data_IF_538267730874
#
_entry.id   IF_538267730874
#
_cell.length_a   1.000
_cell.length_b   1.000
_cell.length_c   1.000
_cell.angle_alpha   90.00
_cell.angle_beta   90.00
_cell.angle_gamma   90.00
#
_symmetry.space_group_name_H-M   'P 1'
#
loop_
_entity.id
_entity.type
_entity.pdbx_description
1 polymer ?
#
# COMPACT_ATOMS: atom_id res chain seq x y z
N UNK A 1 20.41 12.82 -37.36
CA UNK A 1 20.84 12.62 -36.53
C UNK A 1 20.67 12.77 -34.78
N UNK A 2 20.37 14.00 -34.43
CA UNK A 2 20.38 14.55 -33.15
C UNK A 2 18.95 14.34 -32.49
N UNK A 3 18.10 13.95 -33.60
CA UNK A 3 16.57 13.50 -33.68
C UNK A 3 16.33 12.55 -32.39
N UNK A 4 16.79 11.54 -33.18
CA UNK A 4 17.06 10.07 -32.78
C UNK A 4 17.72 9.46 -31.39
N UNK A 5 19.13 10.36 -31.19
CA UNK A 5 19.54 10.85 -29.85
C UNK A 5 18.24 11.20 -28.97
N UNK A 6 18.09 12.31 -29.01
CA UNK A 6 17.01 12.66 -28.40
C UNK A 6 15.57 11.66 -27.98
N UNK A 7 15.25 10.97 -28.48
CA UNK A 7 14.07 10.23 -28.67
C UNK A 7 14.82 9.02 -27.92
N UNK A 8 16.19 8.42 -28.07
CA UNK A 8 16.98 7.39 -27.00
C UNK A 8 16.87 7.92 -25.58
N UNK A 9 17.17 9.39 -25.45
CA UNK A 9 17.56 10.19 -24.20
C UNK A 9 15.87 10.01 -23.28
N UNK A 10 15.07 10.41 -24.17
CA UNK A 10 13.38 10.08 -23.75
C UNK A 10 12.81 8.95 -23.23
N UNK A 11 13.63 7.72 -23.96
CA UNK A 11 13.25 6.31 -23.73
C UNK A 11 14.17 6.08 -22.30
N UNK A 12 15.12 6.81 -21.57
CA UNK A 12 15.23 6.32 -20.26
C UNK A 12 14.39 6.97 -19.36
N UNK A 13 13.47 6.83 -19.40
CA UNK A 13 12.13 7.29 -18.27
C UNK A 13 12.07 6.06 -17.54
N UNK A 14 13.32 5.86 -16.25
CA UNK A 14 13.64 4.61 -15.38
C UNK A 14 12.68 4.77 -14.57
N UNK A 15 11.07 4.46 -15.07
CA UNK A 15 10.47 4.65 -13.60
C UNK A 15 10.97 2.77 -12.73
N UNK A 16 11.76 3.65 -11.60
CA UNK A 16 11.98 2.54 -10.51
C UNK A 16 11.42 1.93 -9.63
N UNK A 17 11.14 0.84 -9.85
CA UNK A 17 9.87 0.20 -9.26
C UNK A 17 11.24 -0.52 -7.77
N UNK A 18 10.00 -0.89 -7.07
CA UNK A 18 11.03 -1.54 -5.92
C UNK A 18 9.90 -2.63 -5.31
N UNK A 19 10.89 -3.61 -5.00
CA UNK A 19 9.80 -4.94 -4.04
C UNK A 19 9.93 -4.42 -2.93
N UNK A 20 8.72 -4.53 -2.36
CA UNK A 20 8.21 -4.35 -0.92
C UNK A 20 9.11 -5.44 0.15
N UNK A 21 9.41 -5.40 1.18
CA UNK A 21 10.65 -5.73 1.92
C UNK A 21 10.41 -5.72 3.31
N UNK A 22 10.59 -6.17 4.35
CA UNK A 22 10.97 -6.18 5.74
C UNK A 22 11.96 -7.03 6.40
N UNK A 23 13.23 -6.66 7.01
CA UNK A 23 14.02 -7.74 7.63
C UNK A 23 14.12 -7.03 8.58
N UNK A 24 14.18 -7.81 9.94
CA UNK A 24 14.45 -7.51 11.38
C UNK A 24 15.46 -7.92 11.98
N UNK A 25 16.15 -7.40 12.63
CA UNK A 25 17.81 -7.69 13.32
C UNK A 25 17.15 -7.72 14.54
N UNK A 26 17.94 -8.82 15.38
CA UNK A 26 18.00 -9.25 16.78
C UNK A 26 18.47 -8.25 17.49
N UNK A 27 19.88 -7.49 16.72
CA UNK A 27 20.85 -6.39 17.28
C UNK A 27 20.34 -5.31 17.02
N UNK A 28 20.75 -4.44 17.72
CA UNK A 28 20.78 -2.49 17.47
C UNK A 28 21.89 -2.79 16.14
N UNK A 29 21.94 -1.99 15.18
CA UNK A 29 22.67 -0.97 14.08
C UNK A 29 22.48 -2.20 13.18
N UNK A 30 21.61 -2.79 13.13
CA UNK A 30 21.43 -4.25 11.53
C UNK A 30 21.96 -5.25 11.86
N UNK A 31 22.46 -5.76 13.19
CA UNK A 31 23.33 -6.65 13.60
C UNK A 31 22.89 -8.54 14.03
N UNK A 32 23.27 -9.54 14.43
CA UNK A 32 23.06 -10.32 14.43
C UNK A 32 22.04 -11.25 13.90
N UNK A 33 21.03 -11.88 14.74
CA UNK A 33 19.80 -13.02 13.41
C UNK A 33 19.20 -11.99 12.10
N UNK A 34 18.54 -12.62 11.76
CA UNK A 34 17.81 -11.63 10.33
C UNK A 34 16.37 -12.51 10.26
N UNK A 35 15.23 -12.05 10.18
CA UNK A 35 14.23 -12.63 9.42
C UNK A 35 13.61 -11.26 8.56
N UNK A 36 13.94 -11.79 7.70
CA UNK A 36 13.67 -11.21 6.19
C UNK A 36 12.10 -11.39 5.80
N UNK A 37 11.11 -11.03 5.50
CA UNK A 37 9.72 -10.96 5.23
C UNK A 37 9.19 -10.34 4.08
N UNK A 38 9.01 -10.87 2.75
CA UNK A 38 8.69 -10.40 1.24
C UNK A 38 7.24 -10.44 0.82
N UNK A 39 6.28 -11.67 1.45
CA UNK A 39 4.96 -11.94 1.66
C UNK A 39 4.40 -11.33 2.17
N UNK A 40 2.88 -11.47 2.19
CA UNK A 40 1.70 -11.03 2.90
C UNK A 40 1.49 -12.17 3.98
N UNK A 41 2.11 -12.15 5.08
CA UNK A 41 1.50 -13.43 6.27
C UNK A 41 0.14 -12.79 7.16
N UNK A 42 -0.80 -13.77 6.91
CA UNK A 42 -1.76 -13.53 7.75
C UNK A 42 -2.09 -14.26 8.78
N UNK A 43 -1.62 -15.22 8.91
CA UNK A 43 -0.76 -15.26 10.34
C UNK A 43 0.56 -15.65 10.17
N UNK A 44 1.82 -15.25 11.18
CA UNK A 44 2.64 -15.65 11.27
C UNK A 44 2.53 -16.82 12.31
N UNK A 45 4.04 -18.01 11.69
CA UNK A 45 4.22 -18.88 12.53
C UNK A 45 4.77 -18.69 13.66
N UNK A 46 4.75 -19.17 14.56
CA UNK A 46 5.01 -19.45 16.42
C UNK A 46 6.27 -19.05 16.53
N UNK A 47 7.39 -19.78 15.38
CA UNK A 47 8.53 -19.45 15.70
C UNK A 47 9.15 -17.70 14.92
N UNK A 48 8.29 -17.27 13.59
CA UNK A 48 8.54 -16.01 13.51
C UNK A 48 8.20 -14.80 14.51
N UNK A 49 6.89 -15.13 15.18
CA UNK A 49 6.39 -14.06 15.93
C UNK A 49 7.40 -14.10 16.94
N UNK A 50 8.05 -15.54 18.02
CA UNK A 50 9.17 -15.06 18.76
C UNK A 50 10.45 -14.51 18.60
N UNK A 51 10.84 -14.40 17.13
CA UNK A 51 11.73 -13.96 16.74
C UNK A 51 11.47 -12.24 16.61
N UNK A 52 10.82 -11.77 16.25
CA UNK A 52 9.95 -10.19 15.76
C UNK A 52 9.87 -9.70 17.42
N UNK A 53 9.17 -10.63 17.89
CA UNK A 53 9.15 -10.12 19.58
C UNK A 53 10.77 -9.51 20.33
N UNK A 54 11.58 -10.26 19.91
CA UNK A 54 13.15 -10.06 20.23
C UNK A 54 14.49 -8.99 19.50
N UNK A 55 13.30 -8.64 18.62
CA UNK A 55 13.77 -7.83 17.45
C UNK A 55 14.03 -6.32 18.26
N UNK A 56 15.62 -5.99 17.45
CA UNK A 56 16.13 -4.49 18.22
C UNK A 56 16.45 -3.52 16.81
N UNK A 57 16.52 -3.98 15.91
CA UNK A 57 16.34 -2.87 14.78
C UNK A 57 16.19 -3.20 13.22
N UNK A 58 15.69 -2.66 12.63
CA UNK A 58 14.84 -3.35 11.17
C UNK A 58 15.35 -2.44 10.11
N UNK A 59 15.68 -3.02 8.70
CA UNK A 59 15.60 -2.19 7.63
C UNK A 59 14.30 -2.48 6.64
N UNK A 60 13.44 -1.41 6.06
CA UNK A 60 12.40 -1.48 5.31
C UNK A 60 12.34 -0.75 4.05
N UNK A 61 11.48 -1.36 3.10
CA UNK A 61 11.34 -0.64 1.69
C UNK A 61 9.70 -1.03 1.16
N UNK A 62 8.85 0.15 0.97
CA UNK A 62 7.62 0.29 0.72
C UNK A 62 6.56 0.20 2.17
N UNK A 63 5.54 0.14 2.08
CA UNK A 63 4.74 0.44 3.03
C UNK A 63 4.01 -1.01 3.85
N UNK A 64 4.83 -1.16 4.91
CA UNK A 64 4.66 -2.17 5.80
C UNK A 64 3.64 -1.72 7.18
N UNK A 65 2.86 -2.87 7.46
CA UNK A 65 1.92 -2.92 8.38
C UNK A 65 1.90 -4.34 9.37
N UNK A 66 2.06 -4.29 10.29
CA UNK A 66 2.03 -5.24 11.26
C UNK A 66 0.89 -4.87 12.39
N UNK A 67 -0.08 -5.95 12.96
CA UNK A 67 -1.28 -6.14 13.35
C UNK A 67 -1.11 -7.36 14.78
N UNK A 68 -1.52 -7.12 15.61
CA UNK A 68 -1.67 -7.53 17.16
C UNK A 68 -2.48 -8.93 17.18
N UNK A 69 -3.54 -8.74 15.75
CA UNK A 69 -4.16 -10.42 15.78
C UNK A 69 -4.18 -10.65 14.25
N UNK A 70 -4.10 -12.25 13.59
CA UNK A 70 -4.26 -12.71 12.68
C UNK A 70 -5.44 -11.55 11.25
N UNK A 71 -4.81 -12.27 10.32
CA UNK A 71 -5.89 -11.40 9.22
C UNK A 71 -6.20 -9.95 8.93
N UNK A 72 -5.09 -9.58 9.59
CA UNK A 72 -4.85 -7.86 9.22
C UNK A 72 -5.61 -7.24 10.91
N UNK A 73 -5.99 -7.74 11.63
CA UNK A 73 -7.00 -7.34 12.10
C UNK A 73 -6.76 -6.49 13.52
N UNK A 74 -7.78 -5.97 14.32
CA UNK A 74 -7.17 -5.25 15.61
C UNK A 74 -6.01 -4.26 15.13
N UNK A 75 -5.23 -3.44 16.72
CA UNK A 75 -4.58 -2.55 16.58
C UNK A 75 -3.26 -2.90 15.68
N UNK A 76 -2.71 -1.53 15.24
CA UNK A 76 -1.24 -1.89 14.24
C UNK A 76 -0.59 -1.47 15.54
N UNK A 77 0.80 -2.28 15.58
CA UNK A 77 1.76 -2.13 16.44
C UNK A 77 3.06 -1.95 15.57
N UNK A 78 2.91 -2.41 14.00
CA UNK A 78 4.08 -1.81 13.07
C UNK A 78 3.62 -1.43 11.76
N UNK A 79 4.50 0.29 11.96
CA UNK A 79 3.97 0.47 10.70
C UNK A 79 5.48 1.40 10.15
N UNK A 80 5.81 1.11 8.81
CA UNK A 80 6.79 1.51 8.12
C UNK A 80 6.37 2.09 6.65
N UNK A 81 6.66 2.95 6.24
CA UNK A 81 6.36 3.68 4.99
C UNK A 81 7.47 4.50 4.18
N UNK A 82 8.00 3.93 4.03
CA UNK A 82 8.79 4.73 2.62
C UNK A 82 9.08 4.14 1.25
N UNK A 83 9.59 4.76 0.19
CA UNK A 83 9.66 4.31 -0.89
C UNK A 83 10.92 4.08 -1.13
N UNK A 84 12.39 4.42 -0.47
CA UNK A 84 13.43 4.13 -0.23
C UNK A 84 14.22 3.25 0.91
N UNK A 85 14.80 2.42 0.41
CA UNK A 85 14.97 1.41 2.24
C UNK A 85 15.81 2.34 3.26
N UNK A 86 14.87 2.48 4.28
CA UNK A 86 15.23 2.68 5.03
C UNK A 86 15.41 1.78 6.98
N UNK A 87 16.35 1.96 7.38
CA UNK A 87 16.85 1.04 8.40
C UNK A 87 16.82 1.92 9.64
N UNK A 88 16.17 1.57 11.01
CA UNK A 88 15.65 2.39 11.99
C UNK A 88 16.23 0.98 13.49
N UNK A 89 16.24 1.84 14.50
CA UNK A 89 16.54 0.71 15.83
C UNK A 89 15.06 1.09 16.73
N UNK A 90 14.41 -0.21 17.00
CA UNK A 90 13.60 -0.11 17.07
C UNK A 90 13.78 -0.08 19.28
N UNK A 91 13.09 0.70 19.99
CA UNK A 91 13.06 1.52 20.78
C UNK A 91 12.51 1.10 22.02
N UNK A 92 10.89 0.35 21.41
CA UNK A 92 10.38 -0.10 22.37
C UNK A 92 9.92 -1.91 21.85
N UNK A 93 9.51 -2.28 23.22
CA UNK A 93 8.66 -3.86 22.51
C UNK A 93 7.53 -3.90 22.47
N UNK A 94 7.40 -4.20 20.79
CA UNK A 94 6.58 -4.87 20.58
C UNK A 94 5.60 -5.84 20.99
N UNK A 95 4.17 -5.42 20.96
CA UNK A 95 3.20 -6.65 21.35
C UNK A 95 3.80 -7.68 19.90
N UNK A 96 3.34 -8.73 20.29
CA UNK A 96 3.39 -9.68 19.40
C UNK A 96 2.80 -9.13 18.27
N UNK A 97 3.21 -9.09 17.28
CA UNK A 97 2.50 -9.45 15.75
C UNK A 97 2.38 -10.55 15.28
N UNK A 98 1.03 -10.99 15.29
CA UNK A 98 0.11 -11.64 14.77
C UNK A 98 0.34 -12.07 13.35
N UNK A 99 0.17 -10.88 12.52
CA UNK A 99 -0.37 -10.83 11.35
C UNK A 99 0.71 -9.54 10.45
N UNK A 100 1.09 -9.80 9.45
CA UNK A 100 1.78 -8.40 8.55
C UNK A 100 1.77 -8.61 7.04
N UNK A 101 1.71 -7.15 6.98
CA UNK A 101 1.76 -7.33 5.53
C UNK A 101 1.99 -5.88 4.22
N UNK A 102 2.62 -5.88 3.65
CA UNK A 102 2.82 -4.77 2.63
C UNK A 102 0.97 -4.43 2.79
N UNK A 103 1.06 -3.14 1.77
CA UNK A 103 0.09 -2.32 1.82
C UNK A 103 0.23 -2.58 0.06
N UNK A 104 -0.85 -2.17 -0.70
CA UNK A 104 -1.13 -2.59 -2.14
C UNK A 104 -0.25 -3.60 -2.70
N UNK A 105 -0.68 -3.22 -4.12
CA UNK A 105 0.44 -4.45 -5.23
C UNK A 105 1.92 -5.01 -4.85
N UNK A 106 2.85 -5.64 -4.82
CA UNK A 106 3.61 -6.27 -4.75
C UNK A 106 4.74 -5.27 -5.18
N UNK A 107 4.54 -5.43 -6.59
CA UNK A 107 4.69 -4.54 -8.09
C UNK A 107 4.90 -3.38 -8.11
N UNK A 108 5.32 -2.24 -7.53
CA UNK A 108 4.96 -1.16 -7.44
C UNK A 108 4.41 -0.19 -8.63
N UNK A 109 5.54 -0.97 -10.01
CA UNK A 109 5.26 -0.08 -11.29
C UNK A 109 4.27 -0.69 -12.03
N UNK A 110 3.28 -1.42 -11.68
CA UNK A 110 2.31 -2.26 -12.02
C UNK A 110 0.68 -1.11 -11.74
N UNK A 111 0.45 -0.70 -12.69
CA UNK A 111 -0.67 0.25 -12.28
C UNK A 111 -2.55 -0.39 -11.77
N UNK A 112 -2.26 -0.52 -10.30
CA UNK A 112 -3.43 -0.87 -9.46
C UNK A 112 -3.94 0.05 -8.47
N UNK A 113 -5.35 -0.78 -8.07
CA UNK A 113 -6.05 -0.33 -6.91
C UNK A 113 -6.30 -1.37 -6.04
N UNK A 114 -5.43 -0.81 -4.72
CA UNK A 114 -6.07 -2.18 -3.23
C UNK A 114 -7.06 -1.86 -2.63
N UNK A 115 -7.93 -2.38 -2.24
CA UNK A 115 -8.85 -1.54 -1.07
C UNK A 115 -8.98 -2.34 0.32
N UNK A 116 -9.19 -1.64 1.30
CA UNK A 116 -9.54 -2.43 2.64
C UNK A 116 -10.65 -2.44 3.47
N UNK A 117 -11.36 -3.57 3.85
CA UNK A 117 -12.13 -4.19 4.70
C UNK A 117 -11.69 -3.11 6.35
N UNK A 118 -11.13 -2.28 6.32
CA UNK A 118 -10.33 -1.98 7.47
C UNK A 118 -11.21 -1.79 9.02
N UNK A 119 -11.13 -1.55 10.44
CA UNK A 119 -12.23 -0.91 11.00
C UNK A 119 -11.63 0.08 11.70
N UNK A 120 -12.15 1.00 12.46
CA UNK A 120 -11.99 2.05 13.28
C UNK A 120 -10.34 1.99 14.24
N UNK A 121 -9.99 0.95 14.95
CA UNK A 121 -9.01 0.51 14.79
C UNK A 121 -7.91 0.72 13.95
N UNK A 122 -7.87 0.43 12.85
CA UNK A 122 -6.83 0.06 11.93
C UNK A 122 -7.84 0.38 10.45
N UNK A 123 -7.74 1.48 9.87
CA UNK A 123 -8.20 1.57 8.35
C UNK A 123 -7.85 0.24 7.56
N UNK A 124 -6.54 0.47 7.35
CA UNK A 124 -5.74 -0.74 6.39
C UNK A 124 -6.05 -1.84 6.77
N UNK A 125 -6.35 -2.36 7.75
CA UNK A 125 -7.22 -3.61 8.17
C UNK A 125 -7.89 -4.10 7.83
N UNK A 126 -8.00 -6.21 7.97
CA UNK A 126 -8.97 -7.08 7.53
C UNK A 126 -8.58 -7.28 6.05
N UNK A 127 -9.79 -7.41 5.71
CA UNK A 127 -9.76 -8.03 4.11
C UNK A 127 -8.83 -7.07 3.04
N UNK A 128 -8.20 -7.39 2.32
CA UNK A 128 -7.56 -6.75 0.77
C UNK A 128 -8.34 -7.31 -0.56
N UNK A 129 -8.66 -6.36 -1.37
CA UNK A 129 -8.61 -6.81 -2.59
C UNK A 129 -7.66 -6.28 -3.73
N UNK A 130 -6.98 -6.30 -4.52
CA UNK A 130 -6.19 -5.85 -5.21
C UNK A 130 -6.58 -5.80 -6.67
N UNK A 131 -6.74 -4.97 -7.71
CA UNK A 131 -7.38 -4.89 -8.90
C UNK A 131 -6.54 -4.20 -9.83
N UNK A 132 -6.36 -4.62 -10.70
CA UNK A 132 -5.09 -4.62 -12.36
C UNK A 132 -6.35 -4.60 -13.27
N UNK A 133 -7.24 -4.77 -13.52
CA UNK A 133 -8.13 -4.63 -14.89
C UNK A 133 -8.92 -3.08 -14.72
N UNK A 134 -9.59 -2.89 -15.87
CA UNK A 134 -10.23 -1.81 -16.34
C UNK A 134 -11.10 -1.45 -15.31
N UNK A 135 -11.79 -2.10 -14.57
CA UNK A 135 -12.88 -2.08 -13.95
C UNK A 135 -13.17 -3.05 -12.57
N UNK A 136 -13.65 -2.43 -11.22
CA UNK A 136 -13.85 -3.74 -10.54
C UNK A 136 -15.35 -3.03 -9.84
N UNK A 137 -16.35 -3.94 -9.11
CA UNK A 137 -17.35 -4.03 -8.30
C UNK A 137 -17.71 -5.37 -7.70
N UNK A 138 -18.86 -5.07 -6.55
CA UNK A 138 -19.20 -6.54 -5.63
C UNK A 138 -18.20 -6.32 -4.95
N UNK A 139 -17.28 -6.02 -4.62
CA UNK A 139 -16.42 -5.93 -3.33
C UNK A 139 -17.04 -7.30 -2.51
N UNK A 140 -18.13 -6.50 -1.35
CA UNK A 140 -18.69 -7.40 -0.67
C UNK A 140 -18.10 -6.56 0.55
N UNK A 141 -17.89 -5.70 0.95
CA UNK A 141 -17.38 -4.94 1.78
C UNK A 141 -17.36 -2.99 1.26
N UNK A 142 -17.66 -2.34 2.38
CA UNK A 142 -16.92 -0.58 1.78
C UNK A 142 -15.62 -0.64 2.24
N UNK A 143 -15.07 -0.15 0.98
CA UNK A 143 -13.45 0.51 1.81
C UNK A 143 -13.12 1.05 2.63
N UNK A 144 -12.43 1.30 3.61
CA UNK A 144 -12.01 2.65 4.32
C UNK A 144 -11.00 2.91 4.23
N UNK A 145 -9.84 2.15 3.41
CA UNK A 145 -8.68 2.55 2.72
C UNK A 145 -8.51 2.17 1.56
N UNK A 146 -8.11 3.04 0.81
CA UNK A 146 -7.52 2.90 -0.95
C UNK A 146 -6.25 2.58 -1.13
N UNK A 147 -5.14 2.44 -1.64
CA UNK A 147 -3.92 1.84 -2.12
C UNK A 147 -3.47 1.76 -3.29
N UNK A 148 -3.01 3.05 -4.32
CA UNK A 148 -2.87 3.29 -5.65
C UNK A 148 -1.40 2.70 -5.94
N UNK A 149 -0.84 2.24 -7.26
CA UNK A 149 0.80 1.33 -7.28
C UNK A 149 0.75 2.37 -8.34
N UNK A 150 1.88 2.44 -9.21
CA UNK A 150 2.14 2.23 -10.77
C UNK A 150 1.87 3.65 -11.32
N UNK A 151 2.03 4.88 -10.72
CA UNK A 151 1.41 6.20 -11.21
C UNK A 151 -0.12 6.23 -11.49
N UNK A 152 -1.01 5.52 -10.57
CA UNK A 152 -2.18 5.28 -11.70
C UNK A 152 -3.56 6.07 -11.67
N UNK A 153 -4.47 6.18 -11.88
CA UNK A 153 -6.11 6.89 -11.42
C UNK A 153 -7.18 5.46 -12.00
N UNK A 154 -8.11 6.17 -10.87
CA UNK A 154 -9.10 5.44 -10.44
C UNK A 154 -10.66 6.20 -9.86
N UNK A 155 -11.49 5.84 -11.02
CA UNK A 155 -12.83 6.54 -11.15
C UNK A 155 -13.46 5.74 -9.95
N UNK A 156 -13.68 6.28 -8.70
CA UNK A 156 -14.34 5.21 -7.54
C UNK A 156 -16.02 5.90 -7.74
N UNK A 157 -16.83 5.03 -7.74
CA UNK A 157 -18.53 5.11 -7.49
C UNK A 157 -19.31 4.75 -6.18
N UNK A 158 -20.17 5.90 -6.28
CA UNK A 158 -20.99 5.28 -4.91
C UNK A 158 -22.21 4.18 -5.21
N UNK A 159 -22.22 3.23 -6.68
CA UNK A 159 -22.94 2.83 -6.67
C UNK A 159 -22.21 1.39 -7.44
N UNK A 160 -22.63 0.19 -7.82
CA UNK A 160 -22.11 -0.76 -7.82
C UNK A 160 -21.69 -1.09 -9.36
N UNK A 161 -22.80 -0.21 -10.43
CA UNK A 161 -23.05 -0.15 -11.65
C UNK A 161 -22.24 0.56 -12.33
N UNK A 162 -21.50 1.54 -11.56
CA UNK A 162 -19.96 2.70 -12.19
C UNK A 162 -21.04 3.69 -11.93
N UNK A 163 -22.67 4.56 -11.09
CA UNK A 163 -22.96 5.13 -11.30
C UNK A 163 -23.18 6.17 -9.90
N UNK A 164 -23.56 7.02 -9.68
CA UNK A 164 -24.08 7.93 -8.61
C UNK A 164 -23.01 8.80 -8.62
N UNK A 165 -22.82 9.52 -7.38
CA UNK A 165 -21.81 9.78 -6.85
C UNK A 165 -20.08 9.59 -7.20
N UNK A 166 -19.08 10.37 -7.73
CA UNK A 166 -17.99 9.81 -8.78
C UNK A 166 -17.00 10.55 -7.79
N UNK A 167 -15.83 10.16 -7.59
CA UNK A 167 -14.27 10.27 -6.55
C UNK A 167 -13.24 10.08 -7.83
N UNK A 168 -12.58 10.87 -8.54
CA UNK A 168 -11.49 10.85 -9.10
C UNK A 168 -9.91 10.82 -7.96
N UNK A 169 -9.41 9.11 -7.93
CA UNK A 169 -8.10 9.55 -7.21
C UNK A 169 -7.40 8.59 -8.09
N UNK A 170 -6.44 9.94 -7.64
CA UNK A 170 -5.09 10.47 -9.08
C UNK A 170 -3.44 9.92 -8.15
N UNK A 171 -2.66 9.48 -9.23
CA UNK A 171 -1.33 9.92 -8.63
C UNK A 171 -0.49 9.79 -9.62
N UNK A 172 0.67 10.69 -9.57
CA UNK A 172 2.14 10.12 -9.79
C UNK A 172 2.91 9.53 -9.41
N UNK A 173 2.74 9.58 -8.36
CA UNK A 173 3.79 8.39 -7.35
C UNK A 173 3.46 7.12 -7.60
N UNK A 174 4.82 6.48 -7.21
CA UNK A 174 4.41 4.57 -7.52
C UNK A 174 3.65 3.90 -6.26
N UNK A 175 3.72 4.77 -5.09
CA UNK A 175 2.54 4.15 -4.02
C UNK A 175 2.21 5.30 -3.37
N UNK A 176 1.06 5.78 -3.27
CA UNK A 176 0.21 6.02 -2.30
C UNK A 176 -1.23 5.54 -1.55
N UNK A 177 -1.74 5.97 -0.69
CA UNK A 177 -2.65 5.62 0.17
C UNK A 177 -3.48 6.66 0.43
N UNK A 178 -5.07 6.58 0.30
CA UNK A 178 -6.16 7.40 0.45
C UNK A 178 -6.98 6.87 1.43
N UNK A 179 -8.11 7.69 2.30
CA UNK A 179 -8.85 7.29 3.03
C UNK A 179 -9.82 7.96 2.25
N UNK A 180 -11.27 7.08 1.90
CA UNK A 180 -12.24 7.25 1.00
C UNK A 180 -13.26 8.15 2.07
N UNK A 181 -13.23 7.74 3.43
CA UNK A 181 -14.12 8.73 3.56
C UNK A 181 -14.23 10.05 3.89
N UNK A 182 -15.70 10.70 4.07
CA UNK A 182 -16.90 10.20 4.48
C UNK A 182 -17.59 9.57 3.28
N UNK A 183 -16.87 9.35 1.84
CA UNK A 183 -17.12 8.94 0.63
C UNK A 183 -17.60 7.34 0.95
N UNK A 184 -18.24 6.73 -0.24
CA UNK A 184 -19.23 5.11 0.20
C UNK A 184 -18.51 5.04 -1.12
N UNK A 185 -17.53 3.58 -1.96
CA UNK A 185 -17.15 3.42 -2.74
C UNK A 185 -17.92 2.21 -3.05
N UNK A 186 -18.18 1.85 -4.30
CA UNK A 186 -19.01 0.68 -4.38
C UNK A 186 -18.58 -0.41 -5.53
N UNK A 187 -17.74 0.57 -6.59
CA UNK A 187 -17.44 0.33 -7.86
C UNK A 187 -16.31 0.95 -8.35
N UNK A 188 -15.35 0.50 -8.91
CA UNK A 188 -14.12 1.37 -9.59
C UNK A 188 -14.30 1.42 -11.29
N UNK A 189 -13.48 2.48 -11.89
CA UNK A 189 -13.54 2.65 -13.11
C UNK A 189 -11.61 3.08 -13.26
N UNK A 190 -10.94 2.22 -13.89
CA UNK A 190 -9.34 2.59 -14.08
C UNK A 190 -9.26 4.31 -15.02
N UNK A 191 -8.72 5.14 -14.55
CA UNK A 191 -8.66 6.07 -15.38
C UNK A 191 -9.46 7.35 -14.87
N UNK A 192 -9.23 8.40 -14.98
CA UNK A 192 -10.26 9.77 -14.17
C UNK A 192 -10.13 10.59 -15.44
N UNK A 193 -11.98 10.40 -16.36
CA UNK A 193 -12.80 10.67 -17.47
C UNK A 193 -13.55 11.80 -17.10
N UNK A 194 -13.41 13.40 -18.00
CA UNK A 194 -14.03 14.62 -17.16
C UNK A 194 -15.50 14.12 -17.73
N UNK A 195 -15.73 13.26 -18.16
CA UNK A 195 -17.02 12.80 -18.61
C UNK A 195 -18.11 12.43 -17.14
N UNK A 196 -17.59 12.37 -16.49
CA UNK A 196 -18.25 11.95 -14.89
C UNK A 196 -18.42 13.15 -13.77
N UNK A 197 -17.39 14.00 -14.51
CA UNK A 197 -17.49 15.17 -13.86
C UNK A 197 -17.24 15.17 -12.54
N UNK A 198 -16.10 13.88 -11.61
CA UNK A 198 -15.98 13.79 -10.63
C UNK A 198 -15.14 14.93 -9.46
N UNK A 199 -15.34 14.83 -8.25
CA UNK A 199 -13.73 15.70 -7.33
C UNK A 199 -13.04 14.52 -7.81
N UNK A 200 -12.17 15.85 -7.45
CA UNK A 200 -10.42 15.15 -8.03
C UNK A 200 -9.58 14.95 -6.67
N UNK A 201 -9.23 14.10 -6.10
CA UNK A 201 -8.01 13.30 -5.31
C UNK A 201 -6.79 13.07 -5.87
N UNK A 202 -5.77 14.71 -5.84
CA UNK A 202 -4.57 13.92 -6.66
C UNK A 202 -3.74 14.69 -5.13
N UNK A 203 -2.97 13.00 -5.14
CA UNK A 203 -1.69 13.10 -4.49
C UNK A 203 -0.50 13.89 -4.75
N UNK A 204 -0.17 14.57 -4.26
CA UNK A 204 1.16 15.44 -4.67
C UNK A 204 0.98 16.84 -4.60
N UNK A 205 -0.62 17.46 -4.58
CA UNK A 205 -0.74 19.12 -4.69
C UNK A 205 -0.74 19.80 -3.54
N UNK A 206 -0.21 19.00 -2.09
CA UNK A 206 0.13 20.07 -0.86
C UNK A 206 1.37 19.53 -0.43
N UNK A 207 2.02 20.17 -1.42
CA UNK A 207 3.65 20.44 -1.22
C UNK A 207 4.39 22.19 -1.39
N UNK A 208 3.90 23.18 -1.05
CA UNK A 208 4.26 24.70 -1.02
C UNK A 208 4.02 25.09 0.51
#
# INVERSE_FOLDING_TARGET
MFLRLCVFLTCIYYAVGYTQEVTFYADYGLQGDALRIRSKHPQLQPCEMRQIVNMKSYCAIGRWEGYISANYTDRLEFSHTNNVTTCLNLYFNYYPISSIRYLGFSETLAPSISIYSGSNDSETGGIERTFTVESANNFGFIPTYLVLTGGSSWTGFSNEDFTGESTCFSTSELHVGFSPHPRIIRSFLKGCDAKYGSEIYEAGLNAE
#
